data_IF_915282371529
#
_entry.id   IF_915282371529
#
_cell.length_a   1.000
_cell.length_b   1.000
_cell.length_c   1.000
_cell.angle_alpha   90.00
_cell.angle_beta   90.00
_cell.angle_gamma   90.00
#
_symmetry.space_group_name_H-M   'P 1'
#
loop_
_entity.id
_entity.type
_entity.pdbx_description
1 polymer ?
#
# COMPACT_ATOMS: atom_id res chain seq x y z
N UNK A 1 -9.16 4.88 11.43
CA UNK A 1 -8.08 5.59 10.40
C UNK A 1 -6.45 4.96 10.74
N UNK A 2 -5.73 5.24 9.68
CA UNK A 2 -4.66 4.41 9.55
C UNK A 2 -3.59 5.60 9.89
N UNK A 3 -3.33 6.46 8.94
CA UNK A 3 -2.59 7.91 9.00
C UNK A 3 -3.06 9.06 7.46
N UNK A 4 -2.55 10.06 8.43
CA UNK A 4 -2.84 10.95 7.16
C UNK A 4 -1.71 10.84 6.27
N UNK A 5 -2.50 10.96 4.99
CA UNK A 5 -0.62 11.09 3.87
C UNK A 5 -1.40 12.31 3.38
N UNK A 6 0.00 12.92 4.16
CA UNK A 6 0.19 14.62 3.43
C UNK A 6 0.20 15.02 1.96
N UNK A 7 0.92 13.83 1.38
CA UNK A 7 0.96 13.88 -0.24
C UNK A 7 -0.63 13.66 -0.87
N UNK A 8 -1.22 13.34 -0.54
CA UNK A 8 -2.41 13.23 -0.83
C UNK A 8 -3.36 14.20 -0.46
N UNK A 9 -3.08 14.55 0.54
CA UNK A 9 -3.57 15.44 1.49
C UNK A 9 -5.22 15.15 2.15
N UNK A 10 -5.24 14.19 1.76
CA UNK A 10 -6.41 13.04 2.61
C UNK A 10 -5.93 11.95 3.87
N UNK A 11 -7.06 11.43 4.69
CA UNK A 11 -6.35 10.68 5.26
C UNK A 11 -6.87 8.72 4.79
N UNK A 12 -5.76 8.00 5.16
CA UNK A 12 -5.60 6.44 4.92
C UNK A 12 -6.23 5.93 5.69
N UNK A 13 -7.62 4.87 5.62
CA UNK A 13 -8.48 4.12 6.31
C UNK A 13 -8.65 3.30 5.76
N UNK A 14 -9.62 2.55 6.46
CA UNK A 14 -9.89 1.04 6.45
C UNK A 14 -10.81 1.34 4.67
N UNK A 15 -11.72 2.07 4.40
CA UNK A 15 -12.78 2.22 3.26
C UNK A 15 -11.56 2.94 2.15
N UNK A 16 -10.43 3.64 2.59
CA UNK A 16 -10.05 4.08 1.46
C UNK A 16 -8.12 3.03 1.21
N UNK A 17 -7.90 2.49 2.21
CA UNK A 17 -6.73 1.60 1.68
C UNK A 17 -6.57 1.12 0.83
N UNK A 18 -7.60 0.30 0.29
CA UNK A 18 -7.56 -0.26 -1.02
C UNK A 18 -7.16 0.97 -2.27
N UNK A 19 -7.75 1.94 -2.15
CA UNK A 19 -7.57 2.63 -3.31
C UNK A 19 -6.39 3.59 -2.52
N UNK A 20 -5.49 3.37 -1.69
CA UNK A 20 -4.17 3.49 -1.51
C UNK A 20 -3.05 2.59 -2.40
N UNK A 21 -3.33 1.47 -2.13
CA UNK A 21 -1.97 0.11 -2.54
C UNK A 21 -1.96 0.41 -3.48
N UNK A 22 -3.51 0.64 -4.42
CA UNK A 22 -3.80 0.18 -5.96
C UNK A 22 -3.14 2.08 -6.57
N UNK A 23 -3.29 2.74 -5.88
CA UNK A 23 -2.19 4.21 -6.35
C UNK A 23 -0.53 4.02 -6.30
N UNK A 24 -0.64 3.37 -5.25
CA UNK A 24 0.86 2.91 -4.85
C UNK A 24 1.55 2.22 -5.91
N UNK A 25 0.81 1.04 -6.43
CA UNK A 25 1.38 0.21 -7.21
C UNK A 25 1.31 1.05 -9.03
N UNK A 26 0.10 1.39 -9.03
CA UNK A 26 0.00 2.53 -10.42
C UNK A 26 0.92 3.60 -10.66
N UNK A 27 1.80 4.01 -9.23
CA UNK A 27 2.53 5.29 -9.01
C UNK A 27 4.09 4.28 -9.49
N UNK A 28 3.84 2.87 -8.83
CA UNK A 28 5.41 2.26 -9.21
C UNK A 28 5.61 1.55 -10.69
N UNK A 29 4.33 1.41 -11.17
CA UNK A 29 4.36 0.96 -13.19
C UNK A 29 4.68 2.25 -13.80
N UNK A 30 4.72 3.79 -13.44
CA UNK A 30 4.52 4.61 -14.04
C UNK A 30 5.69 5.16 -14.01
N UNK A 31 6.28 5.14 -12.74
CA UNK A 31 7.55 5.29 -12.65
C UNK A 31 8.52 4.45 -13.03
N UNK A 32 8.45 2.70 -13.46
CA UNK A 32 9.18 2.16 -13.67
C UNK A 32 9.83 2.14 -15.64
N UNK A 33 7.43 2.09 -16.17
CA UNK A 33 7.48 2.52 -17.69
C UNK A 33 8.11 3.93 -17.86
N UNK A 34 8.37 4.96 -17.07
CA UNK A 34 8.59 6.32 -17.90
C UNK A 34 10.12 6.06 -17.76
N UNK A 35 10.87 5.63 -16.74
CA UNK A 35 12.27 5.50 -16.42
C UNK A 35 12.80 4.87 -17.81
N UNK A 36 12.29 3.48 -17.67
CA UNK A 36 12.51 2.86 -19.34
C UNK A 36 12.54 3.21 -20.64
N UNK A 37 11.77 4.23 -20.82
CA UNK A 37 11.29 4.68 -22.03
C UNK A 37 12.73 6.02 -21.56
N UNK A 38 12.88 7.02 -20.75
CA UNK A 38 14.11 7.94 -20.29
C UNK A 38 15.19 7.41 -21.00
N UNK A 39 15.99 5.37 -20.86
CA UNK A 39 16.62 5.18 -20.71
C UNK A 39 17.04 4.51 -22.58
N UNK A 40 15.50 4.26 -22.86
CA UNK A 40 15.59 3.92 -24.20
C UNK A 40 15.49 5.19 -25.31
N UNK A 41 15.19 6.21 -24.63
CA UNK A 41 15.28 7.53 -25.19
C UNK A 41 16.92 8.11 -25.66
N UNK A 42 17.66 7.67 -24.65
CA UNK A 42 19.33 7.81 -24.67
C UNK A 42 19.86 6.99 -25.86
N UNK A 43 19.60 5.66 -25.46
CA UNK A 43 20.41 4.59 -26.78
C UNK A 43 19.95 5.00 -27.93
N UNK A 44 18.14 5.82 -27.97
CA UNK A 44 18.38 6.39 -30.15
C UNK A 44 18.95 7.30 -30.31
N UNK A 45 18.88 8.26 -29.42
CA UNK A 45 19.36 9.33 -29.10
C UNK A 45 20.68 9.33 -29.65
N UNK A 46 21.32 8.15 -29.07
CA UNK A 46 22.78 7.94 -29.34
C UNK A 46 23.38 7.35 -30.64
N UNK A 47 22.44 6.60 -30.88
CA UNK A 47 22.49 6.09 -32.44
C UNK A 47 21.82 6.99 -33.69
N UNK A 48 20.68 8.02 -33.40
CA UNK A 48 20.36 8.41 -34.50
C UNK A 48 21.57 9.53 -34.87
N UNK A 49 22.43 9.89 -34.08
CA UNK A 49 23.38 10.85 -34.35
C UNK A 49 24.19 11.35 -35.34
N UNK A 50 23.28 11.69 -36.82
CA UNK A 50 23.58 12.99 -37.39
C UNK A 50 22.75 13.47 -37.52
N UNK A 51 22.99 15.18 -36.90
CA UNK A 51 22.21 16.26 -37.04
C UNK A 51 22.08 17.49 -36.24
N UNK A 52 20.79 17.33 -35.54
CA UNK A 52 20.15 18.89 -35.10
C UNK A 52 20.13 18.90 -33.88
N UNK A 53 20.59 18.33 -32.33
CA UNK A 53 20.16 19.02 -31.16
C UNK A 53 21.52 19.69 -30.30
N UNK A 54 21.61 20.45 -29.48
CA UNK A 54 22.31 21.06 -28.34
C UNK A 54 22.05 19.60 -27.75
N UNK A 55 22.94 18.72 -27.91
CA UNK A 55 23.55 17.53 -26.80
C UNK A 55 23.44 17.85 -25.30
N UNK A 56 23.71 18.88 -24.78
CA UNK A 56 23.53 18.79 -23.28
C UNK A 56 22.04 19.27 -22.93
N UNK A 57 20.92 19.39 -23.60
CA UNK A 57 19.63 18.95 -22.97
C UNK A 57 18.93 18.21 -22.71
N UNK A 58 18.70 17.44 -23.80
CA UNK A 58 18.25 16.42 -23.85
C UNK A 58 18.65 15.26 -22.80
N UNK A 59 20.37 15.36 -22.95
CA UNK A 59 20.92 14.29 -22.20
C UNK A 59 20.94 14.34 -20.70
N UNK A 60 20.93 16.42 -20.20
CA UNK A 60 20.60 15.68 -19.17
C UNK A 60 19.33 15.84 -18.41
N UNK A 61 18.10 16.60 -19.33
CA UNK A 61 16.89 16.15 -19.33
C UNK A 61 16.45 14.57 -18.65
N UNK A 62 16.43 13.95 -19.88
CA UNK A 62 16.96 11.90 -19.55
C UNK A 62 17.47 11.83 -18.18
N UNK A 63 18.69 12.51 -17.85
CA UNK A 63 19.09 11.85 -16.97
C UNK A 63 18.29 12.50 -15.37
N UNK A 64 18.11 13.56 -15.61
CA UNK A 64 17.26 14.01 -14.25
C UNK A 64 16.57 13.15 -14.64
N UNK A 65 15.26 12.62 -15.41
CA UNK A 65 14.28 11.81 -15.56
C UNK A 65 14.45 10.63 -14.94
N UNK A 66 15.38 10.06 -15.37
CA UNK A 66 16.10 8.57 -14.99
C UNK A 66 16.36 8.66 -13.15
N UNK A 67 16.88 9.49 -12.84
CA UNK A 67 16.97 10.14 -11.76
C UNK A 67 16.14 10.53 -10.63
N UNK A 68 15.17 11.56 -10.81
CA UNK A 68 13.50 11.32 -10.18
C UNK A 68 13.00 9.97 -10.31
N UNK A 69 12.87 9.13 -11.35
CA UNK A 69 12.11 7.97 -11.59
C UNK A 69 12.92 6.77 -10.76
N UNK A 70 14.00 6.96 -10.63
CA UNK A 70 14.81 5.66 -9.86
C UNK A 70 14.51 6.49 -8.06
N UNK A 71 14.87 7.54 -7.91
CA UNK A 71 14.60 7.83 -6.52
C UNK A 71 13.14 7.98 -5.63
N UNK A 72 12.20 8.31 -6.61
CA UNK A 72 10.17 8.21 -6.37
C UNK A 72 10.52 6.65 -6.16
N UNK A 73 11.11 6.01 -7.14
CA UNK A 73 10.43 4.55 -7.89
C UNK A 73 10.89 3.62 -6.21
N UNK A 74 12.40 3.79 -5.89
CA UNK A 74 12.56 3.11 -4.50
C UNK A 74 11.74 3.49 -3.20
N UNK A 75 11.56 4.60 -3.14
CA UNK A 75 10.73 4.67 -2.26
C UNK A 75 8.95 4.62 -2.59
N UNK A 76 8.66 4.37 -3.47
CA UNK A 76 7.18 4.43 -3.66
C UNK A 76 7.16 2.59 -3.72
N UNK A 77 8.22 1.89 -4.11
CA UNK A 77 8.21 0.33 -4.13
C UNK A 77 8.52 -0.23 -2.53
N UNK A 78 9.42 0.76 -1.94
CA UNK A 78 9.66 0.33 -0.28
C UNK A 78 7.90 0.18 0.43
N UNK A 79 7.20 1.49 0.06
CA UNK A 79 6.09 1.75 0.78
C UNK A 79 5.15 0.46 0.36
N UNK A 80 4.68 0.37 -0.76
CA UNK A 80 4.07 -0.46 -1.66
C UNK A 80 4.09 -2.02 -1.03
N UNK A 81 5.56 -2.29 -0.64
CA UNK A 81 5.71 -3.69 -0.16
C UNK A 81 5.51 -3.79 1.43
N UNK A 82 5.64 -2.59 2.20
CA UNK A 82 5.48 -2.38 3.70
C UNK A 82 3.96 -2.46 3.60
N UNK A 83 2.87 -1.83 2.82
CA UNK A 83 1.83 -1.63 3.09
C UNK A 83 0.87 -3.15 2.43
N UNK A 84 1.42 -3.92 1.28
CA UNK A 84 1.42 -4.93 0.67
C UNK A 84 1.62 -6.12 2.05
N UNK A 85 2.92 -6.15 3.18
CA UNK A 85 2.76 -6.65 3.88
C UNK A 85 2.04 -6.42 5.27
N UNK A 86 1.39 -5.47 5.05
CA UNK A 86 0.27 -5.01 6.32
C UNK A 86 -1.34 -5.85 6.07
N UNK A 87 -1.67 -5.81 4.60
CA UNK A 87 -2.28 -6.50 4.39
C UNK A 87 -2.03 -7.75 4.64
N UNK A 88 -1.45 -8.37 4.11
CA UNK A 88 -1.30 -9.98 4.46
C UNK A 88 -1.25 -10.38 5.85
N UNK A 89 -0.53 -9.43 6.88
CA UNK A 89 -0.76 -9.38 8.55
C UNK A 89 -2.44 -9.23 8.73
N UNK A 90 -3.02 -8.62 8.36
CA UNK A 90 -4.27 -8.51 8.52
C UNK A 90 -4.00 -7.00 9.86
N UNK A 91 -3.39 -6.20 9.97
CA UNK A 91 -3.13 -5.37 10.63
C UNK A 91 -2.77 -3.71 9.77
N UNK A 92 -3.28 -2.88 10.54
CA UNK A 92 -3.06 -1.03 9.99
C UNK A 92 -1.57 -0.59 10.57
N UNK A 93 -0.98 0.57 9.58
CA UNK A 93 0.01 1.31 10.07
C UNK A 93 0.54 1.37 11.17
N UNK A 94 -0.92 2.51 11.91
CA UNK A 94 -1.21 2.89 13.06
C UNK A 94 -1.06 1.56 14.35
N UNK A 95 -1.74 0.55 14.21
CA UNK A 95 -1.50 -1.10 15.03
C UNK A 95 0.04 -1.39 15.01
N UNK A 96 0.58 -1.85 14.08
CA UNK A 96 1.83 -1.89 14.00
C UNK A 96 2.68 -1.20 14.64
N UNK A 97 2.57 0.54 14.39
CA UNK A 97 2.86 1.70 15.00
C UNK A 97 3.53 1.53 16.90
N UNK A 98 1.89 1.37 17.00
CA UNK A 98 1.25 1.50 18.31
C UNK A 98 1.18 0.33 19.10
N UNK A 99 1.37 -1.05 18.34
CA UNK A 99 1.12 -2.14 19.31
C UNK A 99 1.61 -2.51 20.27
N UNK A 100 3.03 -2.35 20.82
CA UNK A 100 3.28 -2.31 22.46
C UNK A 100 2.30 -1.84 22.99
N UNK A 101 1.90 -0.29 22.53
CA UNK A 101 1.04 0.52 23.50
C UNK A 101 -0.60 0.00 23.75
N UNK A 102 -1.29 -0.31 22.63
CA UNK A 102 -2.17 -1.38 22.36
C UNK A 102 -2.58 -2.46 22.87
N UNK A 103 -1.53 -3.12 23.17
CA UNK A 103 -1.56 -4.42 23.65
C UNK A 103 -0.99 -4.32 25.08
N UNK A 104 -0.31 -3.62 25.36
CA UNK A 104 -0.33 -3.27 26.89
C UNK A 104 -1.59 -2.77 28.02
N UNK A 105 -2.57 -1.77 27.26
CA UNK A 105 -3.62 -1.14 27.49
C UNK A 105 -4.52 -2.27 27.56
N UNK A 106 -4.88 -3.31 26.80
CA UNK A 106 -5.33 -4.23 26.32
C UNK A 106 -5.47 -5.54 27.10
N UNK A 107 -3.89 -5.47 28.54
CA UNK A 107 -3.41 -6.78 28.82
C UNK A 107 -3.18 -7.91 27.82
N UNK A 108 -2.72 -7.69 27.00
CA UNK A 108 -2.43 -8.66 25.73
C UNK A 108 -0.93 -8.54 25.58
N UNK A 109 -0.38 -10.11 25.11
CA UNK A 109 1.12 -10.21 24.97
C UNK A 109 1.88 -8.86 23.91
N UNK A 110 2.83 -8.70 24.07
CA UNK A 110 3.51 -7.36 23.52
C UNK A 110 3.51 -7.95 21.49
N UNK A 111 3.27 -8.74 21.48
CA UNK A 111 3.03 -9.40 20.03
C UNK A 111 1.81 -9.39 19.53
N UNK A 112 0.75 -9.63 19.89
CA UNK A 112 -0.52 -10.41 19.32
C UNK A 112 -1.15 -9.30 18.59
N UNK A 113 -1.72 -9.75 18.07
CA UNK A 113 -2.39 -9.81 16.43
C UNK A 113 -3.79 -9.65 16.50
N UNK A 114 -4.90 -9.16 17.10
CA UNK A 114 -6.28 -9.19 17.49
C UNK A 114 -6.80 -9.70 16.10
N UNK A 115 -6.34 -8.61 15.28
CA UNK A 115 -7.48 -8.76 13.75
C UNK A 115 -6.97 -9.98 12.96
N UNK A 116 -5.51 -10.22 13.15
CA UNK A 116 -4.89 -11.60 12.39
C UNK A 116 -6.04 -12.87 12.06
N UNK A 117 -6.03 -13.23 10.84
CA UNK A 117 -7.04 -14.25 10.49
C UNK A 117 -6.34 -15.24 9.28
N UNK A 118 -5.22 -15.17 9.13
CA UNK A 118 -4.06 -15.55 8.42
C UNK A 118 -3.90 -14.94 7.05
N UNK A 119 -2.85 -15.08 6.20
CA UNK A 119 -2.89 -14.18 4.61
C UNK A 119 -3.89 -14.00 4.19
N UNK A 120 -4.02 -15.20 3.62
CA UNK A 120 -5.59 -15.17 2.72
C UNK A 120 -6.78 -14.60 2.78
N UNK A 121 -6.95 -15.09 4.28
CA UNK A 121 -8.13 -14.35 5.17
C UNK A 121 -8.27 -12.85 5.04
N UNK A 122 -7.01 -12.44 5.42
CA UNK A 122 -6.81 -10.62 5.29
C UNK A 122 -6.82 -10.16 4.08
N UNK A 123 -5.85 -10.98 3.47
CA UNK A 123 -5.77 -10.42 1.67
C UNK A 123 -7.55 -10.13 1.44
N UNK A 124 -8.60 -11.67 1.32
CA UNK A 124 -9.88 -11.50 0.81
C UNK A 124 -10.43 -10.17 1.63
N UNK A 125 -10.41 -10.00 2.75
CA UNK A 125 -10.94 -9.46 3.60
C UNK A 125 -11.31 -7.23 2.88
N UNK A 126 -9.28 -7.44 2.53
CA UNK A 126 -8.98 -6.23 2.18
C UNK A 126 -9.79 -5.92 0.69
N UNK A 127 -9.97 -7.48 -0.08
CA UNK A 127 -10.20 -6.82 -1.48
C UNK A 127 -11.95 -7.18 -1.41
N UNK A 128 -12.69 -7.14 -0.64
CA UNK A 128 -13.98 -7.16 -0.28
C UNK A 128 -14.65 -8.29 -0.79
N UNK A 129 -13.67 -9.36 -1.00
CA UNK A 129 -14.07 -10.56 -0.99
C UNK A 129 -14.83 -11.24 -0.19
N UNK A 130 -14.59 -10.69 0.87
CA UNK A 130 -14.84 -11.72 2.24
C UNK A 130 -15.16 -10.21 3.15
N UNK A 131 -16.43 -9.99 4.02
CA UNK A 131 -16.65 -9.26 5.49
C UNK A 131 -15.86 -9.74 6.62
N UNK A 132 -15.17 -8.40 7.11
CA UNK A 132 -14.96 -8.52 8.17
C UNK A 132 -15.63 -8.46 8.94
N UNK A 133 -15.11 -9.54 10.22
CA UNK A 133 -15.94 -9.76 11.68
C UNK A 133 -16.03 -8.46 12.25
N UNK A 134 -14.77 -7.41 12.66
CA UNK A 134 -15.23 -6.46 12.91
C UNK A 134 -14.35 -6.35 14.27
N UNK A 135 -14.19 -7.28 15.04
CA UNK A 135 -13.71 -7.60 16.23
C UNK A 135 -12.60 -9.11 16.25
N UNK A 136 -11.74 -8.79 17.48
CA UNK A 136 -10.90 -9.33 17.55
C UNK A 136 -11.09 -11.29 18.04
N UNK A 137 -9.75 -11.78 17.16
CA UNK A 137 -10.22 -12.80 17.17
C UNK A 137 -10.71 -14.26 18.02
N UNK A 138 -10.19 -13.48 19.57
CA UNK A 138 -10.72 -14.30 20.36
C UNK A 138 -12.01 -13.85 20.61
N UNK A 139 -13.25 -12.76 20.45
CA UNK A 139 -14.30 -12.38 20.46
C UNK A 139 -15.05 -13.25 19.43
N UNK A 140 -14.57 -13.71 18.79
CA UNK A 140 -15.31 -14.63 17.15
C UNK A 140 -16.21 -15.60 17.96
N UNK A 141 -17.68 -15.61 18.01
CA UNK A 141 -17.95 -16.41 18.13
C UNK A 141 -19.01 -16.78 19.54
N UNK A 142 -18.77 -15.20 20.32
CA UNK A 142 -19.32 -15.08 21.40
C UNK A 142 -21.11 -14.71 21.21
N UNK A 143 -21.93 -15.15 22.10
CA UNK A 143 -23.32 -15.25 21.73
C UNK A 143 -24.22 -13.33 21.77
N UNK A 144 -23.28 -12.94 21.98
CA UNK A 144 -23.70 -11.02 21.94
C UNK A 144 -23.47 -10.65 20.36
N UNK A 145 -22.08 -11.58 19.70
CA UNK A 145 -21.68 -10.93 18.47
C UNK A 145 -22.54 -11.45 17.56
N UNK A 146 -23.50 -12.51 18.05
CA UNK A 146 -24.61 -13.43 16.67
C UNK A 146 -26.05 -12.32 16.77
N UNK A 147 -26.00 -11.55 18.33
CA UNK A 147 -26.95 -10.53 18.17
C UNK A 147 -26.70 -9.36 17.32
N UNK A 148 -24.91 -9.23 17.38
CA UNK A 148 -25.11 -8.08 16.65
C UNK A 148 -24.93 -7.98 14.72
N UNK A 149 -24.87 -9.33 14.78
CA UNK A 149 -24.67 -9.41 12.90
C UNK A 149 -26.03 -9.20 12.28
N UNK A 150 -26.63 -8.71 11.72
CA UNK A 150 -27.81 -8.94 11.36
C UNK A 150 -28.36 -9.89 10.32
N UNK A 151 -28.65 -11.75 11.42
CA UNK A 151 -29.17 -12.28 10.55
C UNK A 151 -30.45 -11.50 9.57
N UNK A 152 -30.51 -12.13 8.79
CA UNK A 152 -30.92 -13.00 7.89
C UNK A 152 -31.87 -13.19 8.32
N UNK A 153 -32.82 -12.67 8.76
CA UNK A 153 -34.28 -12.71 9.41
C UNK A 153 -35.20 -12.08 7.84
N UNK A 154 -35.01 -12.98 6.94
CA UNK A 154 -35.66 -13.00 5.93
C UNK A 154 -35.80 -14.01 4.71
N UNK A 155 -36.13 -15.15 5.04
CA UNK A 155 -37.22 -16.29 4.53
C UNK A 155 -36.35 -16.05 2.86
#
# INVERSE_FOLDING_TARGET
MDHHCWWLGNCVGERTHAIFVLYLLAETILLGATGTLAVSAIGRSAHVRRGDLPIPLELTAAITCILLCVLAGFAATTLLIFQVALVFRGETTWEKLKRAQLNAAAQLPPDERPYDRGPRRNFLIFCGCMRDPGVPKWAEGEPWQRALSPEKSAQ
#
